data_IF_000658312098
#
_entry.id   IF_000658312098
#
_cell.length_a   1.000
_cell.length_b   1.000
_cell.length_c   1.000
_cell.angle_alpha   90.00
_cell.angle_beta   90.00
_cell.angle_gamma   90.00
#
_symmetry.space_group_name_H-M   'P 1'
#
loop_
_entity.id
_entity.type
_entity.pdbx_description
1 polymer ?
#
# COMPACT_ATOMS: atom_id res chain seq x y z
N UNK A 1 20.54 7.48 -25.02
CA UNK A 1 18.90 7.36 -24.14
C UNK A 1 19.29 6.30 -22.75
N UNK A 2 18.71 7.21 -22.12
CA UNK A 2 19.06 6.52 -20.68
C UNK A 2 17.63 5.69 -20.63
N UNK A 3 17.73 4.53 -19.98
CA UNK A 3 16.37 3.28 -19.92
C UNK A 3 15.76 3.94 -18.30
N UNK A 4 14.68 3.64 -18.22
CA UNK A 4 13.74 4.16 -16.70
C UNK A 4 14.26 2.60 -15.82
N UNK A 5 15.01 3.03 -15.39
CA UNK A 5 14.79 2.31 -14.07
C UNK A 5 15.17 2.51 -12.70
N UNK A 6 14.20 3.70 -12.14
CA UNK A 6 14.00 4.26 -11.47
C UNK A 6 12.44 4.42 -10.96
N UNK A 7 12.00 3.63 -11.67
CA UNK A 7 10.61 2.95 -11.24
C UNK A 7 10.33 1.95 -10.53
N UNK A 8 9.91 2.08 -8.95
CA UNK A 8 10.37 0.38 -8.29
C UNK A 8 8.80 -0.29 -8.86
N UNK A 9 9.03 -1.76 -8.87
CA UNK A 9 8.31 -3.04 -9.32
C UNK A 9 8.13 -3.59 -7.75
N UNK A 10 6.71 -3.63 -7.56
CA UNK A 10 6.14 -4.28 -6.37
C UNK A 10 5.30 -5.05 -6.77
N UNK A 11 5.66 -6.81 -5.98
CA UNK A 11 4.86 -7.86 -6.39
C UNK A 11 3.51 -7.61 -5.36
N UNK A 12 2.51 -7.13 -6.11
CA UNK A 12 0.67 -7.32 -5.62
C UNK A 12 0.62 -8.84 -4.71
N UNK A 13 0.70 -9.00 -3.35
CA UNK A 13 0.83 -9.94 -2.32
C UNK A 13 1.89 -11.13 -2.36
N UNK A 14 3.07 -10.20 -3.34
CA UNK A 14 4.10 -11.12 -3.37
C UNK A 14 4.23 -10.97 -5.12
N UNK A 15 4.38 -12.51 -5.65
CA UNK A 15 4.19 -12.90 -7.28
C UNK A 15 3.34 -13.75 -7.32
N UNK A 16 1.46 -12.62 -7.33
CA UNK A 16 0.91 -13.71 -7.12
C UNK A 16 0.01 -14.48 -8.33
N UNK A 17 0.67 -13.79 -9.61
CA UNK A 17 0.16 -14.19 -11.17
C UNK A 17 0.61 -15.97 -11.06
N UNK A 18 1.96 -16.17 -10.47
CA UNK A 18 2.41 -17.53 -10.48
C UNK A 18 2.48 -18.29 -9.13
N UNK A 19 2.30 -17.64 -8.00
CA UNK A 19 2.79 -18.62 -7.01
C UNK A 19 1.16 -17.83 -6.20
N UNK A 20 0.98 -18.41 -4.83
CA UNK A 20 0.17 -18.05 -4.05
C UNK A 20 0.34 -17.06 -3.33
N UNK A 21 -0.72 -16.15 -3.32
CA UNK A 21 -0.72 -14.87 -2.59
C UNK A 21 -0.25 -14.68 -1.20
N UNK A 22 0.47 -13.60 -0.82
CA UNK A 22 0.90 -14.04 0.23
C UNK A 22 1.21 -14.83 1.44
N UNK A 23 2.25 -15.43 0.52
CA UNK A 23 2.98 -16.94 0.96
C UNK A 23 4.53 -16.33 0.72
N UNK A 24 5.55 -17.16 1.81
CA UNK A 24 7.20 -16.95 2.14
C UNK A 24 7.08 -17.45 0.21
N UNK A 25 6.97 -18.33 -0.49
CA UNK A 25 7.20 -18.50 -1.51
C UNK A 25 7.03 -17.39 -2.56
N UNK A 26 5.77 -17.08 -2.03
CA UNK A 26 5.41 -15.88 -3.15
C UNK A 26 6.60 -14.51 -2.80
N UNK A 27 6.65 -14.31 -1.78
CA UNK A 27 7.83 -13.02 -1.70
C UNK A 27 8.79 -13.40 -2.18
N UNK A 28 9.44 -14.43 -1.69
CA UNK A 28 10.88 -14.98 -2.58
C UNK A 28 10.82 -14.84 -3.92
N UNK A 29 10.14 -15.45 -4.52
CA UNK A 29 9.93 -15.08 -6.05
C UNK A 29 9.89 -14.29 -6.60
N UNK A 30 8.85 -13.32 -6.22
CA UNK A 30 8.96 -11.81 -6.36
C UNK A 30 10.23 -10.95 -6.12
N UNK A 31 10.83 -11.26 -5.45
CA UNK A 31 12.64 -10.63 -5.35
C UNK A 31 13.90 -11.41 -6.42
N UNK A 32 13.31 -12.48 -6.77
CA UNK A 32 14.10 -12.86 -7.61
C UNK A 32 13.97 -12.57 -8.92
N UNK A 33 12.79 -11.99 -9.59
CA UNK A 33 12.45 -11.71 -10.40
C UNK A 33 13.31 -10.05 -10.51
N UNK A 34 13.49 -9.57 -9.53
CA UNK A 34 14.46 -7.69 -9.11
C UNK A 34 13.52 -6.97 -9.01
N UNK A 35 12.18 -7.63 -8.36
CA UNK A 35 11.34 -6.60 -7.97
C UNK A 35 11.82 -5.80 -6.64
N UNK A 36 11.83 -4.74 -6.03
CA UNK A 36 12.66 -4.51 -4.94
C UNK A 36 11.80 -4.43 -3.47
N UNK A 37 10.41 -4.68 -4.26
CA UNK A 37 9.64 -4.52 -2.74
C UNK A 37 8.35 -5.62 -3.14
N UNK A 38 7.45 -6.06 -2.28
CA UNK A 38 6.43 -7.15 -2.32
C UNK A 38 5.15 -6.02 -1.42
N UNK A 39 4.51 -6.12 -1.65
CA UNK A 39 2.94 -5.57 -0.91
C UNK A 39 2.32 -6.90 -0.49
N UNK A 40 1.87 -7.00 0.87
CA UNK A 40 1.00 -7.71 1.73
C UNK A 40 -0.14 -7.03 2.34
N UNK A 41 -0.84 -7.88 2.57
CA UNK A 41 -2.39 -7.46 3.73
C UNK A 41 -2.25 -7.73 5.02
N UNK A 42 -2.53 -7.35 6.09
CA UNK A 42 -2.85 -7.45 7.71
C UNK A 42 -3.96 -7.56 7.93
N UNK A 43 -3.95 -8.08 8.89
CA UNK A 43 -5.05 -8.65 10.02
C UNK A 43 -4.87 -8.57 11.07
N UNK A 44 -5.79 -8.24 12.84
CA UNK A 44 -5.75 -8.59 13.65
C UNK A 44 -6.76 -9.94 14.14
N UNK A 45 -6.14 -10.55 14.42
CA UNK A 45 -6.99 -11.54 15.08
C UNK A 45 -7.60 -10.90 16.88
N UNK A 46 -8.47 -11.68 17.24
CA UNK A 46 -9.72 -11.39 18.11
C UNK A 46 -8.80 -11.35 19.59
N UNK A 47 -7.72 -11.92 19.66
CA UNK A 47 -6.59 -12.11 20.78
C UNK A 47 -5.17 -10.99 20.14
N UNK A 48 -5.54 -10.17 19.38
CA UNK A 48 -4.54 -9.35 18.77
C UNK A 48 -3.02 -9.66 18.32
N UNK A 49 -3.33 -10.99 17.75
CA UNK A 49 -1.90 -11.33 16.50
C UNK A 49 -2.36 -11.34 15.30
N UNK A 50 -1.62 -10.72 14.80
CA UNK A 50 -1.06 -10.27 13.70
C UNK A 50 -1.01 -11.01 12.19
N UNK A 51 -1.79 -11.13 11.51
CA UNK A 51 -1.94 -12.16 10.68
C UNK A 51 -1.87 -12.05 8.82
N UNK A 52 -1.55 -12.79 7.89
CA UNK A 52 -1.33 -12.33 6.69
C UNK A 52 -2.01 -12.67 6.31
N UNK A 53 -3.21 -11.89 5.35
CA UNK A 53 -4.05 -12.63 4.47
C UNK A 53 -4.71 -11.34 3.74
N UNK A 54 -5.02 -11.16 2.22
CA UNK A 54 -5.91 -10.33 1.83
C UNK A 54 -7.24 -10.18 2.37
N UNK A 55 -8.07 -11.50 2.49
CA UNK A 55 -9.80 -11.29 2.72
C UNK A 55 -9.44 -11.69 4.11
N UNK A 56 -10.46 -10.81 5.04
CA UNK A 56 -11.35 -10.86 6.66
C UNK A 56 -11.46 -12.23 6.61
N UNK A 57 -11.65 -12.93 5.58
CA UNK A 57 -12.64 -14.62 5.59
C UNK A 57 -11.11 -15.75 5.33
N UNK A 58 -10.83 -16.60 6.07
CA UNK A 58 -10.30 -17.63 5.25
C UNK A 58 -10.80 -18.72 4.10
N UNK A 59 -11.86 -18.53 3.85
CA UNK A 59 -12.48 -19.67 2.72
C UNK A 59 -12.12 -19.55 1.69
N UNK A 60 -11.67 -18.53 0.85
CA UNK A 60 -11.24 -18.79 -0.58
C UNK A 60 -9.56 -19.22 -0.91
N UNK A 61 -8.40 -19.53 0.45
CA UNK A 61 -7.21 -19.54 -0.02
C UNK A 61 -6.99 -19.99 1.24
N UNK A 62 -7.30 -20.43 2.43
CA UNK A 62 -6.94 -21.95 3.58
C UNK A 62 -7.99 -22.81 3.51
N UNK A 63 -7.41 -24.31 3.87
CA UNK A 63 -8.04 -24.93 4.37
C UNK A 63 -7.66 -25.64 5.95
N UNK A 64 -8.09 -26.53 6.33
CA UNK A 64 -7.64 -27.42 7.55
C UNK A 64 -6.04 -27.92 7.32
N UNK A 65 -5.79 -28.61 8.42
CA UNK A 65 -4.96 -29.72 8.06
C UNK A 65 -4.93 -30.87 7.41
N UNK A 66 -6.45 -31.34 7.33
CA UNK A 66 -6.72 -32.11 6.55
C UNK A 66 -7.60 -31.90 5.15
N UNK A 67 -7.39 -30.68 4.73
CA UNK A 67 -7.30 -30.26 3.94
C UNK A 67 -9.22 -29.81 3.49
N UNK A 68 -10.45 -29.46 4.52
CA UNK A 68 -11.46 -28.99 4.74
C UNK A 68 -11.45 -27.63 4.93
N UNK A 69 -12.74 -27.21 3.79
CA UNK A 69 -12.75 -25.48 3.77
C UNK A 69 -12.67 -25.15 5.48
N UNK A 70 -12.03 -24.07 5.71
CA UNK A 70 -11.77 -23.52 6.56
C UNK A 70 -12.53 -21.94 6.50
N UNK A 71 -13.72 -21.50 7.20
CA UNK A 71 -14.73 -20.78 7.35
C UNK A 71 -14.23 -19.64 8.45
N UNK A 72 -13.52 -19.08 8.71
CA UNK A 72 -13.32 -18.55 9.70
C UNK A 72 -13.37 -16.67 9.77
N UNK A 73 -13.88 -16.12 10.33
CA UNK A 73 -13.97 -14.77 9.80
C UNK A 73 -12.52 -14.05 11.03
N UNK A 74 -11.41 -13.69 10.66
CA UNK A 74 -10.18 -13.49 11.36
C UNK A 74 -10.21 -12.30 12.39
N UNK A 75 -10.92 -11.82 12.36
CA UNK A 75 -11.30 -10.31 13.21
C UNK A 75 -12.01 -10.89 14.63
N UNK A 76 -13.31 -12.42 14.10
CA UNK A 76 -14.05 -12.62 15.35
C UNK A 76 -13.53 -13.98 15.83
N UNK A 77 -12.19 -14.32 15.16
CA UNK A 77 -11.63 -15.65 15.71
C UNK A 77 -9.71 -15.60 16.35
N UNK A 78 -9.79 -16.90 17.65
CA UNK A 78 -8.98 -16.62 18.41
C UNK A 78 -7.83 -16.98 17.42
N UNK A 79 -6.02 -16.95 17.34
CA UNK A 79 -5.34 -17.15 16.37
C UNK A 79 -4.77 -18.87 16.85
N UNK A 80 -5.14 -19.30 18.24
CA UNK A 80 -5.46 -20.62 17.98
C UNK A 80 -6.39 -21.70 17.02
N UNK A 81 -7.05 -20.79 16.52
CA UNK A 81 -8.15 -21.28 15.69
C UNK A 81 -7.65 -21.19 13.97
N UNK A 82 -6.43 -20.77 13.92
CA UNK A 82 -5.77 -20.06 12.61
C UNK A 82 -4.85 -20.84 12.42
N UNK A 83 -3.77 -21.11 13.98
CA UNK A 83 -2.38 -21.08 13.50
C UNK A 83 -1.95 -22.35 12.65
N UNK A 84 -3.37 -23.67 12.52
CA UNK A 84 -3.14 -24.96 11.71
C UNK A 84 -3.24 -24.38 10.33
N UNK A 85 -4.09 -23.57 9.79
CA UNK A 85 -4.63 -23.58 8.53
C UNK A 85 -3.30 -23.09 7.67
N UNK A 86 -3.75 -24.02 6.55
CA UNK A 86 -2.64 -23.97 5.47
C UNK A 86 -3.66 -23.27 4.13
N UNK A 87 -2.69 -23.06 3.20
CA UNK A 87 -2.80 -22.17 1.85
C UNK A 87 -3.41 -23.86 1.16
N UNK A 88 -4.39 -23.25 0.27
CA UNK A 88 -5.61 -24.77 -0.25
C UNK A 88 -4.25 -25.04 -1.24
N UNK A 89 -3.59 -24.70 -1.67
CA UNK A 89 -2.50 -24.69 -3.24
C UNK A 89 -1.11 -25.35 -2.99
N UNK A 90 -0.38 -24.73 -2.29
CA UNK A 90 0.77 -25.30 -1.62
C UNK A 90 0.97 -25.63 -0.75
N UNK A 91 0.02 -25.76 0.48
CA UNK A 91 -0.03 -26.16 2.27
C UNK A 91 1.18 -25.52 2.91
N UNK A 92 1.77 -24.31 2.37
CA UNK A 92 2.34 -23.26 3.13
C UNK A 92 1.35 -22.83 4.30
N UNK A 93 1.70 -22.81 5.52
CA UNK A 93 0.90 -22.19 6.63
C UNK A 93 0.13 -20.54 6.45
N UNK A 94 -0.57 -20.31 6.91
CA UNK A 94 -1.16 -18.73 7.70
C UNK A 94 0.39 -18.34 8.03
N UNK A 95 0.74 -17.00 7.48
CA UNK A 95 1.87 -16.45 8.61
C UNK A 95 1.13 -15.54 9.22
N UNK A 96 1.72 -14.94 10.65
CA UNK A 96 1.84 -14.37 11.48
C UNK A 96 2.27 -13.10 11.37
N UNK A 97 2.28 -12.23 11.26
CA UNK A 97 3.47 -10.58 10.65
C UNK A 97 4.42 -11.31 11.35
N UNK A 98 5.15 -11.58 12.30
CA UNK A 98 6.20 -12.06 13.04
C UNK A 98 6.72 -12.88 12.66
N UNK A 99 6.00 -13.98 11.80
CA UNK A 99 7.37 -14.90 10.66
C UNK A 99 7.58 -14.26 9.40
N UNK A 100 6.47 -13.10 8.87
CA UNK A 100 7.09 -12.60 7.81
C UNK A 100 8.17 -11.84 7.95
N UNK A 101 8.49 -11.05 9.42
CA UNK A 101 9.47 -9.95 9.66
C UNK A 101 10.47 -11.21 9.91
N UNK A 102 10.27 -12.43 10.34
CA UNK A 102 11.76 -13.35 11.04
C UNK A 102 12.68 -13.61 9.55
N UNK A 103 11.19 -14.17 8.65
CA UNK A 103 11.70 -14.22 7.76
C UNK A 103 12.70 -12.94 6.35
N UNK A 104 11.85 -12.07 6.58
CA UNK A 104 12.16 -11.33 5.50
C UNK A 104 13.95 -10.59 6.37
N UNK A 105 14.41 -10.50 7.57
CA UNK A 105 15.50 -10.36 8.24
C UNK A 105 16.49 -11.51 7.45
N UNK A 106 16.07 -12.57 7.50
CA UNK A 106 17.07 -14.08 6.98
C UNK A 106 17.14 -13.58 5.33
N UNK A 107 16.17 -12.87 5.00
CA UNK A 107 16.48 -12.36 3.85
C UNK A 107 17.53 -11.70 3.47
N UNK A 108 17.30 -10.37 4.23
CA UNK A 108 17.87 -9.23 3.86
C UNK A 108 19.70 -9.10 4.29
N UNK A 109 19.94 -10.11 5.49
CA UNK A 109 21.15 -10.93 5.84
C UNK A 109 21.90 -11.74 5.08
N UNK A 110 21.42 -12.55 4.31
CA UNK A 110 21.43 -13.48 2.75
C UNK A 110 21.67 -12.88 1.56
N UNK A 111 21.20 -11.82 1.47
CA UNK A 111 20.84 -11.38 0.05
C UNK A 111 21.28 -9.66 -0.07
N UNK A 112 20.57 -9.14 0.84
CA UNK A 112 20.92 -7.27 1.02
C UNK A 112 22.11 -6.92 0.90
N UNK A 113 22.49 -6.30 -0.58
CA UNK A 113 23.44 -5.54 -0.46
C UNK A 113 23.26 -4.00 0.98
N UNK A 114 22.48 -3.17 0.73
CA UNK A 114 22.25 -2.18 1.29
C UNK A 114 20.74 -1.86 2.14
N UNK A 115 20.86 -0.79 3.00
CA UNK A 115 19.77 -0.74 3.55
C UNK A 115 18.27 -0.82 3.53
N UNK A 116 18.03 -0.42 2.07
CA UNK A 116 16.88 0.11 1.64
C UNK A 116 16.19 -0.68 -0.45
N UNK A 117 17.37 -1.37 -0.18
CA UNK A 117 16.99 -2.25 -1.72
C UNK A 117 15.99 -3.41 -1.43
N UNK A 118 15.44 -3.43 -0.51
CA UNK A 118 13.96 -4.51 -0.37
C UNK A 118 13.08 -3.85 0.76
N UNK A 119 11.83 -4.27 0.58
CA UNK A 119 10.84 -2.94 1.24
C UNK A 119 9.97 -4.27 1.43
N UNK A 120 8.96 -4.09 2.27
CA UNK A 120 7.64 -4.76 2.62
C UNK A 120 6.61 -3.44 2.46
N UNK A 121 5.63 -3.46 1.46
CA UNK A 121 4.35 -2.35 1.40
C UNK A 121 3.67 -3.54 2.16
N UNK A 122 2.80 -2.95 3.86
CA UNK A 122 1.89 -3.27 4.28
C UNK A 122 0.73 -2.83 4.21
N UNK A 123 -0.59 -3.18 3.53
CA UNK A 123 -1.76 -3.21 3.39
C UNK A 123 -2.52 -3.23 4.63
N UNK A 124 -2.56 -2.07 5.48
CA UNK A 124 -3.20 -2.52 6.92
C UNK A 124 -4.49 -2.15 6.48
N UNK A 125 -5.29 -3.17 6.50
CA UNK A 125 -6.94 -3.50 6.36
C UNK A 125 -7.56 -2.48 6.93
N UNK A 126 -8.71 -1.25 6.24
CA UNK A 126 -9.40 -0.68 7.17
C UNK A 126 -10.48 -1.01 7.55
N UNK A 127 -10.95 -2.59 7.59
CA UNK A 127 -11.65 -2.72 9.01
C UNK A 127 -11.04 -3.34 10.43
N UNK A 128 -9.58 -3.42 10.31
CA UNK A 128 -9.21 -3.23 11.45
C UNK A 128 -9.57 -1.75 12.74
N UNK A 129 -9.26 -2.25 13.93
CA UNK A 129 -9.13 -0.97 15.21
C UNK A 129 -7.89 -0.17 14.41
N UNK A 130 -7.66 1.16 15.01
CA UNK A 130 -6.65 1.95 14.61
C UNK A 130 -5.55 1.79 15.33
N UNK A 131 -5.78 0.32 16.41
CA UNK A 131 -4.59 0.02 17.28
C UNK A 131 -3.48 -1.13 17.25
N UNK A 132 -4.01 -1.84 15.92
CA UNK A 132 -3.77 -2.58 14.73
C UNK A 132 -1.72 -1.62 14.55
N UNK A 133 -1.68 -0.48 14.83
CA UNK A 133 -0.65 0.14 14.43
C UNK A 133 0.47 -0.02 16.02
N UNK A 134 -0.16 -0.25 16.94
CA UNK A 134 0.72 -0.18 18.06
C UNK A 134 1.25 -1.95 18.04
N UNK A 135 0.14 -2.83 17.27
CA UNK A 135 0.30 -4.37 17.55
C UNK A 135 2.18 -4.28 16.47
N UNK A 136 1.38 -3.81 15.50
CA UNK A 136 2.46 -3.43 14.14
C UNK A 136 3.94 -2.99 14.64
N UNK A 137 3.99 -2.23 15.16
CA UNK A 137 5.49 -1.52 15.80
C UNK A 137 5.40 -2.19 17.35
N UNK A 138 5.11 -3.47 17.77
CA UNK A 138 5.48 -4.11 18.79
C UNK A 138 5.85 -5.33 18.31
N UNK A 139 5.43 -5.72 17.77
CA UNK A 139 5.66 -7.21 16.75
C UNK A 139 7.22 -6.37 15.67
N UNK A 140 7.71 -5.53 15.63
CA UNK A 140 8.62 -4.95 14.70
C UNK A 140 9.71 -5.34 15.98
N UNK A 141 9.53 -4.81 17.16
CA UNK A 141 10.30 -4.06 18.06
C UNK A 141 10.60 -5.60 18.73
N UNK A 142 9.74 -6.70 19.21
CA UNK A 142 9.94 -8.10 19.42
C UNK A 142 11.13 -8.53 18.86
N UNK A 143 11.24 -8.65 17.02
CA UNK A 143 11.18 -9.20 16.42
C UNK A 143 12.82 -8.54 16.28
N UNK A 144 12.93 -7.47 16.11
CA UNK A 144 14.29 -6.71 15.62
C UNK A 144 14.52 -5.34 17.13
N UNK A 145 14.60 -5.48 17.51
CA UNK A 145 14.82 -4.22 18.69
C UNK A 145 15.88 -3.36 18.43
N UNK A 146 15.91 -2.58 16.44
CA UNK A 146 16.32 -1.16 15.81
C UNK A 146 15.35 -0.47 15.43
N UNK A 147 14.12 0.33 15.86
CA UNK A 147 12.78 0.68 14.95
C UNK A 147 13.17 1.12 14.15
N UNK A 148 14.90 2.56 13.93
CA UNK A 148 15.11 2.99 12.65
C UNK A 148 15.70 2.09 11.89
N UNK A 149 16.39 0.68 12.24
CA UNK A 149 16.46 0.11 11.08
C UNK A 149 15.11 -0.37 9.99
N UNK A 150 13.57 -0.87 10.58
CA UNK A 150 12.81 -0.91 10.12
C UNK A 150 12.33 0.31 9.06
N UNK A 151 12.45 1.65 9.34
CA UNK A 151 12.03 2.89 8.67
C UNK A 151 12.10 2.96 7.56
N UNK A 152 13.50 2.65 6.91
CA UNK A 152 12.95 2.53 5.39
C UNK A 152 12.95 1.41 4.63
N UNK A 153 12.62 0.36 5.05
CA UNK A 153 12.13 -1.07 5.01
C UNK A 153 10.55 -1.47 5.22
N UNK A 154 9.83 -0.96 5.98
CA UNK A 154 8.79 -1.35 6.37
C UNK A 154 7.50 0.28 5.76
N UNK A 155 6.73 -0.06 4.71
CA UNK A 155 6.35 0.84 4.68
C UNK A 155 4.70 0.86 5.52
N UNK A 156 3.54 1.75 5.73
CA UNK A 156 2.55 1.60 6.17
C UNK A 156 1.53 2.16 5.44
N UNK A 157 0.66 1.34 4.42
CA UNK A 157 -0.59 1.56 3.77
C UNK A 157 -1.92 1.76 4.30
N UNK A 158 -2.62 2.50 4.83
CA UNK A 158 -3.48 3.04 5.21
C UNK A 158 -4.92 3.95 4.14
N UNK A 159 -6.02 3.17 4.87
CA UNK A 159 -7.25 3.41 3.86
C UNK A 159 -7.83 4.46 4.47
N UNK A 160 -7.59 5.06 5.94
CA UNK A 160 -8.62 6.13 6.51
C UNK A 160 -7.86 6.56 7.27
N UNK A 161 -7.92 7.81 7.21
CA UNK A 161 -7.09 9.10 7.98
C UNK A 161 -7.42 8.90 9.77
N UNK A 162 -8.03 8.05 10.18
CA UNK A 162 -7.63 7.57 11.77
C UNK A 162 -6.68 6.76 11.70
N UNK A 163 -5.98 6.10 11.18
CA UNK A 163 -4.90 5.71 11.28
C UNK A 163 -3.74 6.53 11.79
N UNK A 164 -3.41 7.57 11.05
CA UNK A 164 -2.29 8.43 10.90
C UNK A 164 -2.86 9.49 11.62
N UNK A 165 -4.28 9.85 12.48
CA UNK A 165 -4.51 10.39 13.55
C UNK A 165 -3.79 10.28 14.71
N UNK A 166 -4.65 8.77 15.12
CA UNK A 166 -3.97 7.61 16.24
C UNK A 166 -2.43 7.79 16.07
N UNK A 167 -1.47 7.43 15.43
CA UNK A 167 -0.14 8.08 15.22
C UNK A 167 0.68 8.87 15.85
N UNK A 168 -0.49 10.29 15.52
CA UNK A 168 -0.19 11.57 16.35
C UNK A 168 -0.64 11.84 17.72
N UNK A 169 -1.47 11.16 17.90
CA UNK A 169 -2.13 11.28 18.68
C UNK A 169 -2.04 10.66 19.91
N UNK A 170 -1.47 9.10 19.90
CA UNK A 170 -1.60 8.30 21.26
C UNK A 170 0.00 8.06 21.75
N UNK A 171 0.04 8.39 22.70
CA UNK A 171 1.31 8.63 23.96
C UNK A 171 2.47 7.38 23.22
N UNK A 172 2.05 6.35 23.18
CA UNK A 172 2.81 5.26 22.40
C UNK A 172 4.03 5.72 21.69
N UNK A 173 3.11 5.87 20.69
CA UNK A 173 4.27 6.53 19.32
C UNK A 173 5.07 7.27 19.99
N UNK A 174 4.73 8.64 20.78
CA UNK A 174 5.59 9.77 20.65
C UNK A 174 7.06 8.83 21.63
N UNK A 175 6.82 7.98 22.60
CA UNK A 175 7.63 7.58 23.73
C UNK A 175 8.63 6.60 22.80
N UNK A 176 8.36 5.94 21.51
CA UNK A 176 9.06 5.10 21.10
C UNK A 176 9.45 5.84 19.85
N UNK A 177 9.09 6.85 19.05
CA UNK A 177 10.17 7.34 17.98
C UNK A 177 10.56 8.86 18.32
N UNK A 178 10.03 9.54 19.91
CA UNK A 178 11.03 10.79 19.64
C UNK A 178 11.83 10.54 19.65
N UNK A 179 12.53 9.77 20.26
CA UNK A 179 14.37 9.20 21.05
C UNK A 179 14.63 8.73 19.86
N UNK A 180 14.42 8.15 18.70
CA UNK A 180 14.56 7.36 17.89
C UNK A 180 15.34 8.18 16.71
N UNK A 181 17.01 8.46 16.09
CA UNK A 181 17.42 9.22 15.36
C UNK A 181 16.97 8.59 14.26
N UNK A 182 16.43 9.63 13.02
CA UNK A 182 16.38 9.12 11.67
C UNK A 182 17.99 8.20 11.05
N UNK A 183 17.09 7.16 9.96
CA UNK A 183 18.55 6.63 9.01
C UNK A 183 18.24 6.92 7.65
N UNK A 184 18.97 6.78 6.84
CA UNK A 184 18.96 7.40 4.95
C UNK A 184 17.64 8.23 5.23
N UNK A 185 17.41 9.39 5.82
CA UNK A 185 16.78 10.19 5.59
C UNK A 185 14.98 9.55 5.92
N UNK A 186 14.50 8.34 6.85
CA UNK A 186 13.48 8.54 7.48
C UNK A 186 13.49 8.76 8.88
N UNK A 187 12.95 9.73 9.71
CA UNK A 187 12.08 9.52 10.80
C UNK A 187 10.78 8.49 11.47
N UNK A 188 10.47 7.99 10.09
CA UNK A 188 9.46 6.59 10.50
C UNK A 188 9.40 6.03 9.48
N UNK A 189 8.38 4.92 9.54
CA UNK A 189 8.16 4.14 8.37
C UNK A 189 7.15 4.90 7.43
N UNK A 190 7.63 4.99 5.91
CA UNK A 190 6.96 5.34 5.03
C UNK A 190 5.41 5.48 5.24
N UNK A 191 4.27 6.68 5.40
CA UNK A 191 2.71 6.11 5.26
C UNK A 191 2.00 6.43 4.01
N UNK A 192 1.56 5.72 3.24
CA UNK A 192 0.98 5.93 2.21
C UNK A 192 -0.64 5.96 2.40
N UNK A 193 -1.01 6.66 1.88
CA UNK A 193 -2.39 6.87 1.37
C UNK A 193 -2.95 5.93 0.29
N UNK A 194 -3.70 4.91 0.97
CA UNK A 194 -4.06 3.75 -0.19
C UNK A 194 -5.47 4.46 -0.39
N UNK A 195 -5.60 4.61 -1.75
CA UNK A 195 -6.74 5.39 -2.31
C UNK A 195 -7.43 4.86 -3.91
N UNK A 196 -8.34 5.00 -3.68
CA UNK A 196 -9.50 4.32 -4.96
C UNK A 196 -9.40 6.07 -5.60
N UNK A 197 -9.03 6.84 -5.31
CA UNK A 197 -9.84 8.34 -5.38
C UNK A 197 -8.29 9.64 -5.66
N UNK A 198 -7.87 10.28 -6.29
CA UNK A 198 -6.81 10.94 -5.82
C UNK A 198 -7.62 12.49 -4.78
N UNK A 199 -8.67 12.97 -4.90
CA UNK A 199 -9.30 13.55 -4.45
C UNK A 199 -9.40 13.64 -2.74
N UNK A 200 -9.73 11.97 -2.40
CA UNK A 200 -9.94 11.50 -0.84
C UNK A 200 -8.08 11.73 -0.24
N UNK A 201 -7.19 11.94 -1.26
CA UNK A 201 -5.70 11.59 -0.77
C UNK A 201 -5.52 13.47 -0.46
N UNK A 202 -6.45 14.26 -1.15
CA UNK A 202 -6.10 15.81 -0.87
C UNK A 202 -6.39 15.65 0.77
N UNK A 203 -6.96 15.60 1.55
CA UNK A 203 -7.49 15.42 2.60
C UNK A 203 -6.26 14.82 3.65
N UNK A 204 -5.57 13.91 2.81
CA UNK A 204 -4.45 13.52 3.88
C UNK A 204 -3.40 14.38 3.47
N UNK A 205 -3.16 15.51 2.57
CA UNK A 205 -2.49 16.68 2.58
C UNK A 205 -2.52 17.45 3.35
N UNK A 206 -3.58 17.70 3.41
CA UNK A 206 -4.48 18.89 4.09
C UNK A 206 -4.13 18.64 5.54
N UNK A 207 -3.87 17.15 5.68
CA UNK A 207 -3.67 17.16 7.40
C UNK A 207 -2.28 17.13 7.48
N UNK A 208 -1.65 16.68 6.91
CA UNK A 208 -0.13 16.93 7.00
C UNK A 208 0.25 18.30 7.55
N UNK A 209 -0.37 19.24 6.65
CA UNK A 209 -0.58 21.14 6.95
C UNK A 209 -0.23 21.59 7.97
N UNK A 210 -2.18 20.64 8.59
CA UNK A 210 -2.77 20.18 9.88
C UNK A 210 -1.19 20.03 11.49
N UNK A 211 -1.15 19.26 10.88
CA UNK A 211 0.11 18.34 11.88
C UNK A 211 1.30 19.50 12.04
N UNK A 212 1.55 20.19 10.57
CA UNK A 212 2.73 20.59 10.71
C UNK A 212 2.97 22.09 11.23
N UNK A 213 1.87 23.07 11.02
CA UNK A 213 1.44 23.72 11.47
C UNK A 213 0.95 24.01 13.30
N UNK A 214 0.90 22.75 13.70
CA UNK A 214 0.46 22.46 15.07
C UNK A 214 1.96 23.21 15.83
N UNK A 215 1.75 24.03 16.63
CA UNK A 215 2.90 24.13 17.37
C UNK A 215 3.44 23.59 18.88
N UNK A 216 2.77 22.14 19.05
CA UNK A 216 3.39 21.34 19.60
C UNK A 216 4.79 20.87 19.17
N UNK A 217 6.24 20.29 20.26
CA UNK A 217 7.28 19.68 20.12
C UNK A 217 7.22 18.54 20.14
N UNK A 218 5.52 17.81 19.70
CA UNK A 218 5.61 16.02 19.67
C UNK A 218 6.18 15.56 18.37
N UNK A 219 6.43 14.55 18.32
CA UNK A 219 6.81 13.29 16.99
C UNK A 219 5.54 13.93 16.05
N UNK A 220 5.93 14.28 14.61
CA UNK A 220 4.88 14.14 13.88
C UNK A 220 5.13 13.29 12.75
N UNK A 221 3.98 12.18 12.67
CA UNK A 221 3.70 11.32 11.77
C UNK A 221 2.67 11.90 10.49
N UNK A 222 4.04 11.85 9.98
CA UNK A 222 3.29 12.75 7.80
C UNK A 222 2.94 11.49 6.99
N UNK A 223 2.04 12.02 6.28
CA UNK A 223 2.06 11.02 5.03
C UNK A 223 3.00 11.32 4.31
N UNK A 224 3.76 10.45 3.67
CA UNK A 224 5.22 10.67 2.88
C UNK A 224 4.45 10.27 1.34
N UNK A 225 3.76 9.37 1.43
CA UNK A 225 2.98 9.10 -0.13
C UNK A 225 1.78 8.78 -0.30
N UNK A 226 1.58 8.22 -1.71
CA UNK A 226 -0.06 8.10 -2.13
C UNK A 226 0.51 6.80 -2.73
N UNK A 227 -0.72 6.12 -2.73
CA UNK A 227 -0.97 4.58 -3.69
C UNK A 227 -2.26 4.53 -4.30
N UNK A 228 -2.20 4.71 -5.61
CA UNK A 228 -3.57 4.80 -5.64
C UNK A 228 -3.71 3.64 -6.84
N UNK A 229 -5.42 3.77 -7.43
CA UNK A 229 -5.74 2.72 -8.11
C UNK A 229 -5.90 3.56 -9.46
N UNK A 230 -5.32 2.84 -10.67
CA UNK A 230 -4.16 3.03 -11.73
C UNK A 230 -5.59 3.72 -13.07
N UNK A 231 -7.08 3.42 -12.25
CA UNK A 231 -7.59 4.35 -13.26
C UNK A 231 -7.67 6.03 -12.51
N UNK A 232 -7.30 6.01 -11.75
CA UNK A 232 -7.79 7.60 -11.05
C UNK A 232 -6.58 8.47 -11.26
N UNK A 233 -5.09 8.00 -11.77
CA UNK A 233 -4.44 8.70 -12.73
C UNK A 233 -4.48 9.56 -14.10
N UNK A 234 -5.77 9.36 -14.50
CA UNK A 234 -6.08 9.54 -15.83
C UNK A 234 -6.65 10.94 -15.94
N UNK A 235 -7.50 11.32 -14.70
CA UNK A 235 -8.27 12.58 -15.20
C UNK A 235 -7.12 14.03 -15.27
N UNK A 236 -8.01 14.83 -15.72
CA UNK A 236 -7.07 16.35 -16.11
C UNK A 236 -6.83 16.92 -14.20
N UNK A 237 -7.86 16.82 -13.40
CA UNK A 237 -7.46 17.46 -12.40
C UNK A 237 -6.31 16.48 -11.65
N UNK A 238 -6.21 15.42 -11.70
CA UNK A 238 -5.04 14.73 -11.47
C UNK A 238 -3.87 15.29 -11.32
N UNK A 239 -3.65 15.67 -12.87
CA UNK A 239 -2.17 16.21 -13.30
C UNK A 239 -2.41 17.27 -13.28
N UNK A 240 -3.12 18.32 -13.01
CA UNK A 240 -3.46 19.82 -12.66
C UNK A 240 -3.92 20.31 -11.52
N UNK A 241 -4.30 19.47 -10.96
CA UNK A 241 -4.35 20.01 -9.28
C UNK A 241 -3.55 18.86 -8.18
N UNK A 242 -3.62 17.67 -8.25
CA UNK A 242 -3.04 16.45 -7.68
C UNK A 242 -1.54 16.28 -7.53
N UNK A 243 -0.88 16.22 -9.12
CA UNK A 243 0.31 16.32 -9.39
C UNK A 243 1.26 16.97 -8.35
N UNK A 244 0.53 18.88 -8.92
CA UNK A 244 1.47 19.80 -7.88
C UNK A 244 1.32 19.93 -6.41
N UNK A 245 0.36 19.32 -6.09
CA UNK A 245 0.42 19.39 -4.45
C UNK A 245 1.05 18.12 -3.49
N UNK A 246 1.11 17.06 -4.66
CA UNK A 246 2.26 15.72 -4.75
C UNK A 246 3.84 16.57 -4.46
N UNK A 247 3.81 17.09 -5.17
CA UNK A 247 5.74 17.88 -5.16
C UNK A 247 5.54 18.86 -4.34
N UNK A 248 4.87 19.67 -3.79
CA UNK A 248 4.56 20.50 -3.18
C UNK A 248 4.65 19.95 -1.41
N UNK A 249 4.40 18.95 -1.05
CA UNK A 249 4.96 18.30 -0.01
C UNK A 249 6.11 17.15 0.02
N UNK A 250 6.91 17.22 -1.48
CA UNK A 250 7.84 15.84 -1.44
C UNK A 250 7.41 14.57 -1.21
N UNK A 251 5.87 14.03 -1.75
CA UNK A 251 5.31 12.70 -1.66
C UNK A 251 6.28 11.63 -2.57
N UNK A 252 5.92 10.67 -2.43
CA UNK A 252 6.18 9.40 -3.21
C UNK A 252 4.94 9.06 -4.23
N UNK A 253 4.76 8.77 -5.00
CA UNK A 253 3.30 7.84 -5.65
C UNK A 253 3.79 6.49 -6.39
N UNK A 254 2.67 6.32 -5.77
CA UNK A 254 2.72 4.63 -6.24
C UNK A 254 1.17 4.37 -6.99
N UNK A 255 0.93 3.51 -7.80
CA UNK A 255 -0.36 3.02 -8.63
C UNK A 255 -0.32 1.44 -8.95
N UNK A 256 -1.31 1.24 -8.55
CA UNK A 256 -2.04 -0.21 -8.31
C UNK A 256 -3.57 -0.76 -9.41
N UNK A 257 -3.76 -1.66 -9.71
CA UNK A 257 -2.84 -2.81 -10.12
C UNK A 257 -2.22 -2.81 -11.82
N UNK A 258 -0.85 -2.33 -12.16
CA UNK A 258 -0.40 -2.34 -13.18
C UNK A 258 0.14 -3.42 -14.03
N UNK A 259 -0.66 -4.45 -14.76
CA UNK A 259 -0.34 -5.63 -15.34
C UNK A 259 0.28 -5.62 -16.95
N UNK A 260 0.37 -4.46 -17.65
CA UNK A 260 0.87 -4.46 -18.71
C UNK A 260 1.74 -3.11 -19.30
N UNK A 261 2.67 -3.64 -20.16
CA UNK A 261 3.77 -2.57 -20.95
C UNK A 261 3.23 -1.09 -21.11
N UNK A 262 1.90 -1.02 -21.48
CA UNK A 262 1.33 0.51 -21.61
C UNK A 262 0.85 1.12 -20.61
N UNK A 263 0.39 0.61 -19.18
CA UNK A 263 0.43 1.07 -18.34
C UNK A 263 1.14 1.68 -17.87
N UNK A 264 2.21 0.93 -17.53
CA UNK A 264 3.96 1.08 -17.26
C UNK A 264 4.54 2.16 -17.77
N UNK A 265 4.41 2.10 -19.13
CA UNK A 265 4.82 3.37 -19.60
C UNK A 265 4.41 4.50 -19.54
N UNK A 266 2.84 4.27 -19.60
CA UNK A 266 2.36 5.86 -19.37
C UNK A 266 2.39 6.34 -17.65
N UNK A 267 2.60 5.56 -16.84
CA UNK A 267 2.95 6.22 -15.58
C UNK A 267 4.16 6.20 -14.92
N UNK A 268 5.75 5.62 -15.72
CA UNK A 268 6.73 6.48 -15.46
C UNK A 268 6.82 7.28 -16.07
N UNK A 269 6.42 7.78 -17.55
CA UNK A 269 6.32 8.91 -18.57
C UNK A 269 6.21 10.30 -17.74
N UNK A 270 4.75 10.01 -17.15
CA UNK A 270 3.87 11.19 -16.11
C UNK A 270 5.42 10.94 -15.05
N UNK A 271 5.03 10.03 -14.32
CA UNK A 271 6.40 10.62 -12.98
C UNK A 271 7.40 11.25 -13.77
N UNK A 272 7.98 10.66 -14.40
CA UNK A 272 9.69 11.38 -15.20
C UNK A 272 9.44 12.51 -15.28
N UNK A 273 8.52 13.23 -15.79
CA UNK A 273 8.01 14.41 -17.08
C UNK A 273 7.80 15.49 -16.02
N UNK A 274 7.07 15.46 -14.60
CA UNK A 274 6.81 15.80 -13.33
C UNK A 274 8.16 15.70 -12.43
N UNK A 275 8.87 15.06 -12.50
CA UNK A 275 10.08 14.72 -11.56
C UNK A 275 9.90 14.44 -10.24
N UNK A 276 8.43 13.03 -10.18
CA UNK A 276 8.48 12.56 -8.59
C UNK A 276 9.67 11.84 -8.30
N UNK A 277 9.74 12.10 -6.98
CA UNK A 277 11.08 11.97 -6.12
C UNK A 277 11.18 10.46 -5.86
N UNK A 278 9.85 9.54 -5.56
CA UNK A 278 10.40 7.79 -5.48
C UNK A 278 8.69 7.82 -5.75
N UNK A 279 9.08 6.97 -6.92
CA UNK A 279 7.80 6.55 -7.85
C UNK A 279 7.59 4.63 -7.85
N UNK A 280 6.82 4.44 -8.10
CA UNK A 280 6.46 2.82 -8.05
C UNK A 280 5.03 2.00 -8.67
N UNK A 281 5.08 0.78 -9.08
CA UNK A 281 3.95 0.22 -9.24
C UNK A 281 3.99 -1.14 -8.60
N UNK A 282 2.55 -1.17 -8.43
CA UNK A 282 2.06 -2.64 -7.76
C UNK A 282 1.71 -3.45 -8.88
N UNK A 283 1.93 -4.76 -9.37
CA UNK A 283 2.07 -5.73 -10.34
C UNK A 283 1.47 -7.05 -9.88
N UNK A 284 0.78 -7.41 -9.87
CA UNK A 284 0.26 -9.47 -10.01
C UNK A 284 1.59 -9.72 -11.19
N UNK A 285 2.30 -9.53 -11.79
CA UNK A 285 3.15 -9.94 -12.79
C UNK A 285 4.61 -8.90 -12.78
N UNK A 286 5.09 -9.15 -11.83
CA UNK A 286 6.83 -8.30 -11.34
C UNK A 286 7.82 -8.71 -11.84
N UNK A 287 7.84 -10.25 -12.68
CA UNK A 287 9.03 -10.21 -13.77
C UNK A 287 8.61 -9.71 -14.76
N UNK A 288 7.21 -9.64 -15.50
CA UNK A 288 7.18 -8.52 -16.53
C UNK A 288 7.43 -7.12 -16.57
N UNK A 289 6.88 -6.74 -15.49
CA UNK A 289 7.27 -5.36 -15.04
C UNK A 289 8.86 -4.96 -14.89
N UNK A 290 9.34 -6.02 -14.37
CA UNK A 290 10.71 -5.79 -14.56
C UNK A 290 11.15 -5.83 -15.27
N UNK A 291 10.71 -7.03 -16.33
CA UNK A 291 11.59 -7.10 -17.82
C UNK A 291 11.47 -6.06 -18.68
N UNK A 292 10.25 -5.28 -18.64
CA UNK A 292 9.72 -4.11 -19.29
C UNK A 292 9.93 -3.14 -19.00
N UNK A 293 10.66 -2.60 -17.69
CA UNK A 293 11.65 -1.72 -17.58
C UNK A 293 12.88 -1.22 -18.08
N UNK A 294 13.37 -2.14 -18.48
CA UNK A 294 14.92 -2.32 -19.15
C UNK A 294 14.12 -1.69 -21.02
N UNK A 295 13.17 -1.40 -21.69
CA UNK A 295 12.71 -1.19 -22.74
C UNK A 295 11.97 0.08 -23.04
N UNK A 296 11.45 0.12 -21.85
CA UNK A 296 10.88 1.70 -21.46
C UNK A 296 12.38 3.05 -21.91
N UNK A 297 12.17 3.30 -22.89
CA UNK A 297 13.20 4.75 -23.44
C UNK A 297 12.79 6.21 -22.71
N UNK A 298 13.84 6.60 -22.09
CA UNK A 298 13.35 7.89 -21.62
C UNK A 298 14.11 9.19 -22.69
N UNK A 299 13.50 9.98 -23.19
CA UNK A 299 13.59 10.98 -23.17
C UNK A 299 13.93 12.20 -22.71
N UNK A 300 15.23 12.67 -22.62
CA UNK A 300 16.14 13.46 -21.75
C UNK A 300 15.44 15.17 -22.23
N UNK A 301 14.29 15.55 -23.06
CA UNK A 301 14.11 16.82 -23.43
C UNK A 301 13.06 17.21 -22.19
N UNK A 302 13.18 18.43 -21.62
CA UNK A 302 12.34 19.13 -21.06
C UNK A 302 11.47 19.15 -21.78
N UNK A 303 10.43 18.66 -21.65
CA UNK A 303 8.98 18.86 -22.06
C UNK A 303 8.45 19.49 -20.77
N UNK A 304 8.27 20.80 -21.65
CA UNK A 304 7.23 21.97 -20.69
C UNK A 304 5.61 20.85 -20.04
N UNK A 305 5.36 20.86 -19.38
CA UNK A 305 4.19 20.74 -18.90
C UNK A 305 3.01 20.68 -19.61
N UNK A 306 3.11 21.83 -20.62
CA UNK A 306 2.47 22.34 -21.55
C UNK A 306 2.35 21.07 -22.69
N UNK A 307 3.35 20.47 -23.09
CA UNK A 307 3.28 20.07 -24.42
C UNK A 307 3.06 18.05 -24.19
N UNK A 308 3.28 17.47 -23.25
CA UNK A 308 2.52 16.51 -22.51
C UNK A 308 1.41 16.54 -21.75
N UNK A 309 0.65 17.93 -21.72
CA UNK A 309 -0.68 17.72 -22.04
C UNK A 309 -0.97 18.16 -23.70
N UNK A 310 -1.26 17.19 -24.39
CA UNK A 310 -1.67 17.26 -25.24
C UNK A 310 -3.41 18.33 -25.14
N UNK A 311 -3.56 19.07 -25.51
CA UNK A 311 -4.54 19.78 -25.91
C UNK A 311 -6.33 19.14 -25.93
N UNK A 312 -5.49 17.76 -26.67
CA UNK A 312 -6.13 16.96 -26.60
C UNK A 312 -5.19 15.36 -25.49
N UNK A 313 -5.72 15.08 -24.31
CA UNK A 313 -5.41 13.78 -23.72
C UNK A 313 -6.39 12.89 -24.12
N UNK A 314 -5.53 12.73 -24.98
CA UNK A 314 -7.33 11.47 -25.58
C UNK A 314 -7.02 10.05 -24.68
N UNK A 315 -7.97 10.32 -23.68
CA UNK A 315 -8.20 9.21 -22.74
C UNK A 315 -9.42 8.76 -23.22
N UNK A 316 -8.97 7.50 -23.80
CA UNK A 316 -9.99 6.33 -24.65
C UNK A 316 -11.57 6.41 -23.87
N UNK A 317 -12.30 6.81 -25.13
CA UNK A 317 -13.93 6.96 -24.23
C UNK A 317 -14.31 5.85 -23.49
N UNK A 318 -13.79 4.43 -23.69
CA UNK A 318 -14.10 3.16 -23.23
C UNK A 318 -13.43 3.61 -21.77
N UNK A 319 -12.17 3.62 -21.62
CA UNK A 319 -11.34 3.94 -20.31
C UNK A 319 -11.84 5.18 -19.17
N UNK A 320 -12.60 6.27 -20.08
CA UNK A 320 -13.09 7.26 -19.20
C UNK A 320 -14.67 6.87 -18.96
N UNK A 321 -15.25 5.62 -19.66
CA UNK A 321 -16.44 5.45 -19.09
C UNK A 321 -16.25 4.13 -17.99
N UNK A 322 -15.40 3.65 -18.08
CA UNK A 322 -14.46 2.26 -16.92
C UNK A 322 -14.43 3.21 -16.02
N UNK A 323 -13.94 4.42 -15.81
CA UNK A 323 -13.76 4.97 -14.87
C UNK A 323 -14.44 5.83 -14.08
N UNK A 324 -15.68 6.34 -14.58
CA UNK A 324 -16.49 7.03 -14.17
C UNK A 324 -17.59 5.69 -13.76
N UNK A 325 -17.47 4.58 -13.93
CA UNK A 325 -18.45 3.43 -13.48
C UNK A 325 -17.56 3.09 -12.27
N UNK A 326 -16.08 2.95 -12.51
CA UNK A 326 -15.70 2.49 -11.28
C UNK A 326 -15.58 3.07 -9.93
N UNK A 327 -15.61 4.82 -10.48
CA UNK A 327 -15.89 5.72 -9.43
C UNK A 327 -17.13 5.86 -8.85
N UNK A 328 -18.38 5.78 -9.68
CA UNK A 328 -19.72 5.36 -9.42
C UNK A 328 -19.67 4.17 -8.88
N UNK A 329 -19.26 2.88 -8.74
CA UNK A 329 -19.42 1.51 -7.93
C UNK A 329 -18.75 2.12 -6.49
N UNK A 330 -17.62 2.72 -6.26
CA UNK A 330 -16.94 2.90 -5.29
C UNK A 330 -17.82 3.98 -4.68
N UNK A 331 -18.32 4.70 -5.17
CA UNK A 331 -18.98 5.44 -4.48
C UNK A 331 -20.48 5.17 -3.85
N UNK A 332 -21.14 4.02 -4.91
CA UNK A 332 -22.19 3.08 -4.38
C UNK A 332 -22.35 2.35 -3.40
N UNK A 333 -20.89 1.89 -3.39
CA UNK A 333 -20.57 0.84 -2.38
C UNK A 333 -20.39 0.89 -1.02
N UNK A 334 -20.45 2.40 -0.77
CA UNK A 334 -19.97 3.25 0.64
C UNK A 334 -18.53 3.16 0.70
N UNK A 335 -17.29 3.20 -0.25
CA UNK A 335 -16.25 3.91 -0.15
C UNK A 335 -16.99 5.56 -0.51
N UNK A 336 -17.36 5.65 0.84
CA UNK A 336 -17.15 7.09 0.68
C UNK A 336 -15.90 8.17 0.59
N UNK A 337 -15.87 9.20 -0.48
CA UNK A 337 -15.16 9.83 -0.67
C UNK A 337 -15.33 10.98 0.24
N UNK A 338 -14.99 10.49 1.80
CA UNK A 338 -15.42 11.08 2.73
C UNK A 338 -13.72 11.96 3.02
N UNK A 339 -14.01 12.91 2.25
CA UNK A 339 -13.05 14.34 2.57
C UNK A 339 -13.45 14.53 4.26
N UNK A 340 -12.32 14.22 5.08
CA UNK A 340 -12.89 14.69 6.12
C UNK A 340 -12.63 16.16 6.94
N UNK A 341 -13.63 16.98 7.10
CA UNK A 341 -13.27 18.71 6.99
C UNK A 341 -12.23 18.49 7.59
N UNK A 342 -11.35 19.71 7.51
CA UNK A 342 -10.75 20.20 8.73
C UNK A 342 -11.32 20.55 9.90
N UNK A 343 -12.10 20.58 10.56
CA UNK A 343 -12.67 20.62 11.59
C UNK A 343 -12.22 19.57 12.59
N UNK A 344 -12.35 18.30 11.52
CA UNK A 344 -12.16 17.06 12.33
C UNK A 344 -11.07 16.31 12.84
N UNK A 345 -9.84 16.95 11.76
CA UNK A 345 -8.83 17.00 11.64
C UNK A 345 -8.16 16.58 13.95
N UNK A 346 -8.51 17.23 14.67
CA UNK A 346 -8.30 16.98 16.15
C UNK A 346 -9.01 16.72 16.74
N UNK A 347 -9.88 15.54 16.07
CA UNK A 347 -10.76 14.81 16.87
C UNK A 347 -10.40 13.32 17.50
N UNK A 348 -10.39 13.29 18.50
CA UNK A 348 -9.75 11.98 18.79
C UNK A 348 -9.84 10.67 18.35
N UNK A 349 -9.55 9.90 17.72
CA UNK A 349 -9.32 8.71 17.37
C UNK A 349 -9.37 7.81 18.65
N UNK A 350 -10.70 6.72 18.56
CA UNK A 350 -11.04 5.31 19.27
C UNK A 350 -9.76 4.29 18.64
N UNK A 351 -9.42 4.26 20.09
CA UNK A 351 -7.98 2.91 19.39
C UNK A 351 -9.19 1.63 18.63
N UNK A 352 -10.31 1.36 19.36
CA UNK A 352 -11.01 -0.03 19.64
C UNK A 352 -11.76 -0.16 18.26
N UNK A 353 -12.30 1.19 17.40
CA UNK A 353 -13.20 1.80 16.10
C UNK A 353 -13.09 0.38 15.34
N UNK A 354 -13.65 -0.69 14.98
CA UNK A 354 -13.97 -1.00 14.09
C UNK A 354 -14.69 -1.47 12.96
N UNK A 355 -14.04 -0.92 12.19
CA UNK A 355 -15.14 -0.60 10.38
C UNK A 355 -15.98 -1.85 10.34
N UNK A 356 -17.24 -1.83 10.24
CA UNK A 356 -18.09 -3.27 10.02
C UNK A 356 -18.11 -3.06 8.52
N UNK A 357 -17.57 -3.81 7.83
CA UNK A 357 -17.59 -3.61 5.84
C UNK A 357 -18.66 -4.61 6.09
N UNK A 358 -20.37 -3.46 5.57
CA UNK A 358 -21.29 -3.86 5.08
C UNK A 358 -21.00 -4.44 3.47
N UNK A 359 -20.11 -5.02 2.88
CA UNK A 359 -20.01 -5.25 1.42
C UNK A 359 -20.32 -6.28 0.62
N UNK A 360 -21.28 -7.59 0.71
CA UNK A 360 -20.91 -8.64 -0.04
C UNK A 360 -21.63 -8.07 -1.70
N UNK A 361 -21.70 -7.37 -1.78
CA UNK A 361 -21.85 -6.32 -3.46
C UNK A 361 -20.86 -5.59 -4.17
N UNK A 362 -20.05 -4.92 -3.30
CA UNK A 362 -19.02 -4.55 -3.83
C UNK A 362 -17.85 -4.95 -3.67
N UNK A 363 -17.08 -6.20 -3.18
CA UNK A 363 -16.25 -7.57 -3.05
C UNK A 363 -16.91 -8.53 -4.63
N UNK A 364 -17.75 -8.71 -4.96
CA UNK A 364 -18.25 -8.99 -5.86
C UNK A 364 -17.51 -8.50 -7.46
N UNK A 365 -18.29 -7.27 -7.36
CA UNK A 365 -18.29 -6.38 -8.58
C UNK A 365 -16.60 -6.41 -8.80
N UNK A 366 -15.84 -5.58 -7.64
CA UNK A 366 -14.09 -5.48 -7.93
C UNK A 366 -13.53 -6.53 -8.41
N UNK A 367 -14.04 -8.23 -7.36
CA UNK A 367 -13.04 -8.75 -7.49
C UNK A 367 -13.95 -9.47 -9.65
N UNK A 368 -14.86 -9.34 -9.76
CA UNK A 368 -15.22 -8.99 -11.22
C UNK A 368 -14.42 -8.31 -12.01
N UNK A 369 -14.07 -6.96 -11.59
CA UNK A 369 -13.82 -6.28 -12.52
C UNK A 369 -12.12 -6.77 -12.43
N UNK A 370 -11.35 -7.14 -11.60
CA UNK A 370 -10.14 -7.49 -11.44
C UNK A 370 -9.99 -9.15 -12.27
N UNK A 371 -11.00 -9.97 -12.32
CA UNK A 371 -10.85 -10.96 -13.13
C UNK A 371 -10.85 -10.50 -14.43
N UNK A 372 -11.63 -9.64 -14.94
CA UNK A 372 -12.16 -8.81 -15.83
C UNK A 372 -10.49 -8.28 -16.90
N UNK A 373 -9.51 -8.47 -15.60
CA UNK A 373 -8.33 -7.09 -16.29
C UNK A 373 -8.21 -5.72 -15.87
N UNK A 374 -10.03 -5.34 -15.75
CA UNK A 374 -9.87 -3.92 -16.02
C UNK A 374 -9.15 -3.21 -15.07
N UNK A 375 -8.90 -4.26 -13.83
CA UNK A 375 -8.07 -3.55 -12.43
C UNK A 375 -6.87 -4.62 -12.83
#
# INVERSE_FOLDING_TARGET
MTRCTDCLVIGHRGFKARYTENTITGFTKCFETGATMFETDTWTTKDEVLVISHDVNTKRIFCDEDGNEADYNILDSYYDQLKNLRTIQTGERMLTFKDLLKWFIEYIHKYGENDSEHRIMLDIKNANPPKILKLIVRDMLEVHDDLAWWFPRIQFGVWNLRFVKYLNQDPYFQKHFSLTEPRNGYSHPDILHISASWQDSMTYLAYNEYIQSSNNNRFKFLVTGVSMIYIATWSTGFVTKFIPAVKAQDLKLYTWTINNLAQLEYFCRLCLSVQIKEYGIISDWPDKMVSYLGDIETTTEKTEISVLIPSSFYVPWKLRLVNYLCVAVLYVAGVRIASAPPSLFGTPVDPDEAVVFKAKKFQKIFAFLQHMRIF
#
